data_IF_863656326647
#
_entry.id   IF_863656326647
#
_cell.length_a   1.000
_cell.length_b   1.000
_cell.length_c   1.000
_cell.angle_alpha   90.00
_cell.angle_beta   90.00
_cell.angle_gamma   90.00
#
_symmetry.space_group_name_H-M   'P 1'
#
loop_
_entity.id
_entity.type
_entity.pdbx_description
1 polymer ?
#
# COMPACT_ATOMS: atom_id res chain seq x y z
N UNK A 1 10.46 17.91 -4.07
CA UNK A 1 11.31 16.34 -3.97
C UNK A 1 12.07 15.85 -3.60
N UNK A 2 13.49 16.56 -4.37
CA UNK A 2 14.76 15.73 -3.46
C UNK A 2 15.05 15.68 -2.37
N UNK A 3 14.83 16.94 -1.63
CA UNK A 3 14.57 17.04 -0.52
C UNK A 3 14.29 15.57 0.23
N UNK A 4 13.26 15.43 0.19
CA UNK A 4 12.51 14.36 0.91
C UNK A 4 12.68 13.16 -0.02
N UNK A 5 13.63 12.94 -0.83
CA UNK A 5 13.99 11.31 -1.36
C UNK A 5 15.14 11.55 -0.04
N UNK A 6 15.84 12.33 0.00
CA UNK A 6 17.25 12.60 0.79
C UNK A 6 16.44 12.24 2.62
N UNK A 7 15.45 12.77 2.90
CA UNK A 7 14.97 12.48 3.95
C UNK A 7 14.41 11.44 4.38
N UNK A 8 13.87 10.93 3.15
CA UNK A 8 13.06 9.00 3.67
C UNK A 8 14.78 8.07 2.82
N UNK A 9 15.27 8.66 3.19
CA UNK A 9 16.60 7.62 2.73
C UNK A 9 17.47 7.61 3.74
N UNK A 10 16.98 9.16 4.47
CA UNK A 10 17.99 9.05 5.91
C UNK A 10 17.08 8.53 6.59
N UNK A 11 15.50 8.25 6.93
CA UNK A 11 15.18 7.66 7.70
C UNK A 11 15.06 6.21 8.09
N UNK A 12 14.80 5.50 6.48
CA UNK A 12 14.73 4.16 6.64
C UNK A 12 16.11 3.47 6.21
N UNK A 13 17.16 4.65 6.68
CA UNK A 13 18.57 3.67 6.58
C UNK A 13 18.71 2.47 7.15
N UNK A 14 19.09 1.37 6.46
CA UNK A 14 19.11 0.03 6.48
C UNK A 14 17.68 -0.74 7.61
N UNK A 15 16.70 -0.16 6.85
CA UNK A 15 15.39 -1.00 6.90
C UNK A 15 15.36 -1.67 5.72
N UNK A 16 15.10 -3.24 5.66
CA UNK A 16 14.78 -3.82 4.55
C UNK A 16 13.01 -3.90 4.74
N UNK A 17 12.58 -4.53 3.45
CA UNK A 17 11.27 -5.46 3.43
C UNK A 17 11.29 -6.88 4.18
N UNK A 18 10.40 -6.55 4.92
CA UNK A 18 10.34 -8.72 5.55
C UNK A 18 10.11 -9.26 4.17
N UNK A 19 10.90 -10.30 3.94
CA UNK A 19 10.48 -11.54 2.93
C UNK A 19 11.37 -11.44 1.57
N UNK A 20 11.75 -10.60 1.21
CA UNK A 20 12.71 -10.64 -0.18
C UNK A 20 14.34 -9.45 0.50
N UNK A 21 14.17 -8.67 1.58
CA UNK A 21 15.60 -8.36 1.81
C UNK A 21 15.81 -7.31 1.59
N UNK A 22 14.98 -6.36 -0.08
CA UNK A 22 15.16 -5.52 -0.85
C UNK A 22 14.90 -3.91 0.45
N UNK A 23 16.22 -2.96 0.37
CA UNK A 23 15.76 -1.67 0.65
C UNK A 23 14.67 -1.30 0.99
N UNK A 24 14.00 -1.05 2.13
CA UNK A 24 12.90 -0.47 2.43
C UNK A 24 12.53 0.98 1.59
N UNK A 25 13.72 2.06 1.51
CA UNK A 25 13.55 2.51 0.48
C UNK A 25 12.86 2.88 -1.29
N UNK A 26 12.71 1.47 -1.46
CA UNK A 26 12.30 1.27 -2.27
C UNK A 26 10.45 1.62 -2.61
N UNK A 27 10.02 0.93 -1.50
CA UNK A 27 8.66 1.46 -1.65
C UNK A 27 7.81 2.92 -1.19
N UNK A 28 8.74 3.57 -1.01
CA UNK A 28 8.18 4.72 -0.90
C UNK A 28 8.50 5.72 -2.22
N UNK A 29 9.70 5.27 -2.71
CA UNK A 29 10.01 5.73 -4.45
C UNK A 29 9.33 5.04 -5.10
N UNK A 30 8.67 3.90 -5.21
CA UNK A 30 7.59 3.30 -5.87
C UNK A 30 6.18 3.94 -5.75
N UNK A 31 6.14 4.30 -4.51
CA UNK A 31 4.25 5.43 -4.51
C UNK A 31 4.86 6.60 -4.79
N UNK A 32 6.08 7.23 -4.71
CA UNK A 32 6.52 8.46 -5.43
C UNK A 32 5.88 8.79 -6.69
N UNK A 33 6.74 7.25 -7.88
CA UNK A 33 6.61 6.97 -8.89
C UNK A 33 5.23 7.04 -9.45
N UNK A 34 4.41 6.49 -8.90
CA UNK A 34 2.86 6.13 -9.47
C UNK A 34 2.03 7.23 -8.88
N UNK A 35 2.50 8.13 -7.91
CA UNK A 35 1.79 9.50 -7.81
C UNK A 35 1.96 9.92 -8.89
N UNK A 36 3.12 10.28 -9.23
CA UNK A 36 3.49 11.17 -10.25
C UNK A 36 2.92 10.61 -11.73
N UNK A 37 2.85 9.55 -11.85
CA UNK A 37 2.13 8.71 -12.79
C UNK A 37 0.49 9.04 -13.12
N UNK A 38 0.19 9.09 -11.82
CA UNK A 38 -1.30 9.64 -11.79
C UNK A 38 -1.50 11.20 -11.76
N UNK A 39 -0.57 12.05 -12.44
CA UNK A 39 -0.42 13.30 -12.42
C UNK A 39 -1.16 14.24 -11.00
N UNK A 40 -0.31 13.33 -9.88
CA UNK A 40 -0.58 14.12 -8.80
C UNK A 40 0.52 15.80 -8.35
N UNK A 41 -0.08 16.22 -7.49
CA UNK A 41 0.88 17.51 -7.46
C UNK A 41 2.02 16.87 -6.37
N UNK A 42 3.00 18.02 -6.41
CA UNK A 42 4.11 17.77 -5.79
C UNK A 42 4.21 17.45 -4.41
N UNK A 43 3.35 17.82 -3.76
CA UNK A 43 3.10 18.48 -2.41
C UNK A 43 2.73 16.83 -1.99
N UNK A 44 1.95 16.32 -3.25
CA UNK A 44 1.04 14.59 -2.67
C UNK A 44 2.14 13.61 -3.04
N UNK A 45 3.14 13.86 -3.98
CA UNK A 45 4.25 13.43 -4.04
C UNK A 45 5.14 12.66 -3.04
N UNK A 46 5.50 13.96 -2.43
CA UNK A 46 6.56 14.49 -1.64
C UNK A 46 5.43 13.66 0.10
N UNK A 47 4.25 14.13 0.38
CA UNK A 47 3.76 13.08 1.38
C UNK A 47 3.71 11.40 1.06
N UNK A 48 3.35 11.36 -0.26
CA UNK A 48 3.90 10.15 -0.75
C UNK A 48 5.21 9.14 -0.21
N UNK A 49 6.41 9.86 -0.40
CA UNK A 49 7.52 9.82 -0.13
C UNK A 49 7.35 9.54 1.70
N UNK A 50 6.97 10.37 1.95
CA UNK A 50 7.00 10.41 3.52
C UNK A 50 6.06 9.55 4.52
N UNK A 51 4.73 9.11 3.99
CA UNK A 51 3.95 8.23 4.66
C UNK A 51 4.15 7.60 5.13
N UNK A 52 5.10 6.71 5.53
CA UNK A 52 5.83 5.48 6.22
C UNK A 52 6.82 5.90 7.43
N UNK A 53 7.55 7.62 7.08
CA UNK A 53 8.47 7.32 8.02
C UNK A 53 8.14 8.07 9.58
N UNK A 54 6.84 8.49 9.63
CA UNK A 54 5.98 8.49 10.98
C UNK A 54 5.89 7.32 11.54
N UNK A 55 5.80 6.15 11.15
CA UNK A 55 4.99 5.40 11.29
C UNK A 55 6.49 3.68 11.81
N UNK A 56 7.18 3.80 10.92
CA UNK A 56 8.53 3.24 11.02
C UNK A 56 10.02 3.71 11.22
N UNK A 57 10.01 5.20 11.82
CA UNK A 57 10.97 5.23 12.47
C UNK A 57 10.78 6.51 13.50
N UNK A 58 11.79 7.24 13.65
CA UNK A 58 11.82 8.18 14.79
C UNK A 58 11.55 9.70 14.29
N UNK A 59 11.23 9.77 13.25
CA UNK A 59 10.48 10.97 12.33
C UNK A 59 9.27 11.49 13.14
N UNK A 60 9.15 13.02 13.81
CA UNK A 60 7.72 13.17 13.83
C UNK A 60 6.81 13.78 12.95
N UNK A 61 5.61 13.91 12.98
CA UNK A 61 4.59 14.68 12.36
C UNK A 61 5.17 16.41 12.06
N UNK A 62 5.49 16.92 13.31
CA UNK A 62 6.02 17.78 13.41
C UNK A 62 7.38 18.71 12.77
N UNK A 63 8.34 17.64 12.04
CA UNK A 63 9.41 17.16 11.39
C UNK A 63 9.09 17.69 10.25
N UNK A 64 7.91 17.02 9.60
CA UNK A 64 7.60 16.84 7.87
C UNK A 64 6.90 18.26 8.08
N UNK A 65 6.27 18.75 9.22
CA UNK A 65 5.45 20.16 9.05
C UNK A 65 6.40 20.90 9.04
N UNK A 66 7.52 21.33 9.71
CA UNK A 66 8.76 22.19 9.44
C UNK A 66 9.58 21.78 8.13
N UNK A 67 9.84 20.70 7.44
CA UNK A 67 10.20 20.72 6.08
C UNK A 67 9.44 21.00 5.10
N UNK A 68 8.16 20.83 5.33
CA UNK A 68 7.10 20.15 3.69
C UNK A 68 5.96 21.27 3.97
N UNK A 69 5.92 22.14 5.01
CA UNK A 69 4.53 22.78 5.44
C UNK A 69 3.28 21.86 5.86
N UNK A 70 2.31 22.07 6.62
CA UNK A 70 1.22 21.67 7.86
C UNK A 70 0.35 20.94 6.37
N UNK A 71 0.37 21.09 5.27
CA UNK A 71 -0.32 20.59 4.19
C UNK A 71 0.31 19.15 3.94
N UNK A 72 1.73 19.00 3.65
CA UNK A 72 2.18 17.74 3.80
C UNK A 72 2.09 16.85 4.60
N UNK A 73 2.30 17.53 5.71
CA UNK A 73 2.00 16.70 7.28
C UNK A 73 0.68 16.57 7.65
N UNK A 74 -0.53 16.86 7.21
CA UNK A 74 -1.44 16.77 7.01
C UNK A 74 -1.55 15.32 5.95
N UNK A 75 -0.97 15.48 5.29
CA UNK A 75 -1.45 14.21 4.42
C UNK A 75 -0.96 13.11 4.80
N UNK A 76 0.26 13.15 4.91
CA UNK A 76 0.88 12.08 5.69
C UNK A 76 0.36 11.43 7.21
N UNK A 77 0.08 12.30 7.90
CA UNK A 77 -1.17 11.85 9.04
C UNK A 77 -2.19 11.56 8.59
N UNK A 78 -2.96 11.96 7.38
CA UNK A 78 -4.30 11.08 6.83
C UNK A 78 -3.76 10.07 5.91
N UNK A 79 -2.69 9.52 5.74
CA UNK A 79 -2.30 8.39 4.87
C UNK A 79 -1.54 7.27 6.45
N UNK A 80 -1.32 8.00 7.48
CA UNK A 80 -0.72 6.93 8.64
C UNK A 80 -1.85 5.93 9.32
N UNK A 81 -1.78 4.69 9.62
CA UNK A 81 -1.77 3.55 9.99
C UNK A 81 -2.27 4.05 11.79
N UNK A 82 -2.81 4.14 12.70
CA UNK A 82 -3.61 4.02 14.02
C UNK A 82 -2.39 3.46 14.97
N UNK A 83 -2.06 3.85 16.14
CA UNK A 83 -0.54 3.09 17.15
C UNK A 83 -0.50 1.59 16.84
N UNK A 84 0.81 0.99 16.50
CA UNK A 84 0.81 -0.31 16.53
C UNK A 84 0.20 -1.21 18.25
N UNK A 85 -0.52 -0.97 19.05
CA UNK A 85 -0.33 -1.41 19.91
C UNK A 85 -2.18 -1.34 19.87
N UNK A 86 -2.89 -0.72 19.22
CA UNK A 86 -3.87 -2.07 18.66
C UNK A 86 -4.10 -3.15 17.95
N UNK A 87 -5.37 -3.94 18.08
CA UNK A 87 -5.42 -5.18 17.32
C UNK A 87 -4.74 -4.47 15.89
N UNK A 88 -4.42 -6.08 14.56
CA UNK A 88 -4.41 -5.93 13.40
C UNK A 88 -5.89 -5.95 12.61
N UNK A 89 -6.88 -6.28 13.15
CA UNK A 89 -8.03 -6.16 13.13
C UNK A 89 -8.89 -5.13 13.17
N UNK A 90 -8.09 -3.55 14.17
CA UNK A 90 -9.18 -2.61 14.33
C UNK A 90 -8.24 -1.55 13.48
N UNK A 91 -6.72 -1.64 13.24
CA UNK A 91 -6.15 -0.74 12.35
C UNK A 91 -6.75 -0.89 11.28
N UNK A 92 -7.10 -2.29 10.54
CA UNK A 92 -7.24 -2.44 9.34
C UNK A 92 -8.85 -1.60 8.93
N UNK A 93 -9.68 -1.66 10.17
CA UNK A 93 -11.02 -1.26 10.05
C UNK A 93 -10.47 0.25 10.07
N UNK A 94 -9.83 0.45 10.78
CA UNK A 94 -9.79 2.00 11.25
C UNK A 94 -9.15 3.08 9.54
N UNK A 95 -8.63 1.98 8.97
CA UNK A 95 -8.20 2.62 7.38
C UNK A 95 -9.64 2.99 6.47
N UNK A 96 -10.16 1.32 6.96
CA UNK A 96 -10.97 1.30 5.79
C UNK A 96 -12.38 2.20 5.81
N UNK A 97 -12.31 2.70 6.95
CA UNK A 97 -13.18 3.77 7.83
C UNK A 97 -13.16 4.98 7.22
N UNK A 98 -11.73 5.20 7.47
CA UNK A 98 -11.10 6.42 7.27
C UNK A 98 -11.14 6.67 5.93
N UNK A 99 -11.11 6.10 4.40
CA UNK A 99 -11.40 6.27 3.67
C UNK A 99 -12.62 7.47 2.70
N UNK A 100 -13.89 7.00 3.71
CA UNK A 100 -15.11 7.40 3.82
C UNK A 100 -14.82 8.91 3.74
N UNK A 101 -14.27 9.64 4.41
CA UNK A 101 -13.91 11.08 4.93
C UNK A 101 -12.82 11.96 4.68
N UNK A 102 -11.82 11.22 4.05
CA UNK A 102 -10.42 11.23 3.44
C UNK A 102 -10.40 12.27 2.62
N UNK A 103 -9.41 13.26 2.49
CA UNK A 103 -9.54 14.19 1.18
C UNK A 103 -8.78 13.20 -0.05
N UNK A 104 -8.90 13.89 -1.44
CA UNK A 104 -8.67 12.95 -2.83
C UNK A 104 -7.08 12.65 -2.40
N UNK A 105 -6.54 13.85 -1.91
CA UNK A 105 -4.75 13.46 -2.08
C UNK A 105 -4.35 12.67 -0.97
N UNK A 106 -5.33 12.64 0.21
CA UNK A 106 -4.55 11.09 1.19
C UNK A 106 -4.89 10.13 0.53
N UNK A 107 -6.44 9.90 -0.36
CA UNK A 107 -6.88 8.11 -1.43
C UNK A 107 -6.12 7.77 -1.99
N UNK A 108 -5.71 8.59 -2.56
CA UNK A 108 -3.87 8.82 -4.01
C UNK A 108 -2.96 8.05 -3.27
N UNK A 109 -2.60 9.04 -1.83
CA UNK A 109 -1.82 7.96 -1.63
C UNK A 109 -1.56 6.62 -0.98
N UNK A 110 -2.65 6.29 0.06
CA UNK A 110 -3.44 5.49 0.71
C UNK A 110 -3.83 3.85 -0.86
N UNK A 111 -3.91 4.38 -2.01
CA UNK A 111 -4.30 3.90 -3.03
C UNK A 111 -2.47 3.04 -3.59
N UNK A 112 -1.72 4.15 -3.83
CA UNK A 112 -0.38 3.95 -4.53
C UNK A 112 0.65 2.91 -3.38
N UNK A 113 0.25 3.22 -2.04
CA UNK A 113 0.57 2.52 -1.21
C UNK A 113 0.25 1.11 -1.26
N UNK A 114 -0.89 0.90 -0.87
CA UNK A 114 -1.63 -0.60 -1.23
C UNK A 114 -1.50 -1.49 -2.89
N UNK A 115 -1.22 -0.51 -3.53
CA UNK A 115 -0.69 -1.12 -5.20
C UNK A 115 0.65 -1.55 -5.21
N UNK A 116 1.73 -0.69 -4.68
CA UNK A 116 3.09 -1.04 -4.67
C UNK A 116 3.01 -2.54 -3.14
N UNK A 117 1.84 -2.49 -2.09
CA UNK A 117 2.54 -3.75 -1.22
C UNK A 117 1.69 -4.70 -1.95
N UNK A 118 0.94 -4.53 -3.01
CA UNK A 118 0.61 -5.87 -3.17
C UNK A 118 1.25 -6.89 -4.31
N UNK A 119 1.59 -5.63 -5.36
CA UNK A 119 2.50 -6.15 -6.41
C UNK A 119 3.80 -6.92 -5.49
N UNK A 120 4.73 -5.91 -4.62
CA UNK A 120 5.81 -6.88 -3.54
C UNK A 120 5.09 -8.23 -3.56
N UNK A 121 3.89 -8.34 -2.54
CA UNK A 121 2.67 -9.90 -2.11
C UNK A 121 3.47 -10.52 -3.25
N UNK A 122 2.22 -10.24 -4.71
CA UNK A 122 2.44 -10.94 -6.02
C UNK A 122 3.81 -11.47 -6.22
N UNK A 123 4.34 -10.81 -6.50
CA UNK A 123 5.98 -10.98 -6.65
C UNK A 123 6.63 -12.33 -5.58
N UNK A 124 6.64 -12.04 -4.13
CA UNK A 124 6.93 -13.04 -3.25
C UNK A 124 6.04 -14.21 -3.51
N UNK A 125 4.92 -14.11 -3.21
CA UNK A 125 3.91 -15.53 -4.13
C UNK A 125 4.43 -16.11 -4.96
N UNK A 126 5.07 -15.85 -5.84
CA UNK A 126 5.75 -16.80 -7.64
C UNK A 126 6.86 -17.10 -6.86
N UNK A 127 7.52 -16.56 -5.78
CA UNK A 127 8.77 -17.22 -5.42
C UNK A 127 8.65 -18.43 -4.27
N UNK A 128 7.74 -18.08 -3.07
CA UNK A 128 7.66 -18.47 -2.37
C UNK A 128 6.01 -20.10 -2.58
N UNK A 129 5.43 -19.58 -3.27
CA UNK A 129 4.12 -19.83 -2.95
C UNK A 129 3.16 -20.18 -1.97
N UNK A 130 2.34 -20.92 -1.53
CA UNK A 130 1.43 -20.73 -0.95
C UNK A 130 2.21 -20.60 1.02
N UNK A 131 3.30 -20.98 0.58
CA UNK A 131 4.63 -20.62 1.97
C UNK A 131 4.35 -19.21 2.37
N UNK A 132 4.63 -18.34 1.59
CA UNK A 132 3.97 -16.76 2.07
C UNK A 132 3.28 -16.71 3.08
N UNK A 133 2.12 -17.10 3.24
CA UNK A 133 1.65 -16.71 4.18
C UNK A 133 1.62 -16.84 5.79
N UNK A 134 2.72 -17.95 5.80
CA UNK A 134 3.46 -18.55 7.11
C UNK A 134 3.87 -17.21 7.93
N UNK A 135 4.30 -15.55 6.76
CA UNK A 135 4.75 -15.05 7.65
C UNK A 135 3.78 -13.88 7.63
N UNK A 136 2.68 -13.66 7.89
CA UNK A 136 1.67 -13.18 8.64
C UNK A 136 1.46 -13.52 9.68
N UNK A 137 0.84 -12.88 10.56
CA UNK A 137 0.06 -12.52 11.29
C UNK A 137 -1.30 -13.35 11.70
N UNK A 138 -2.03 -13.05 10.24
CA UNK A 138 -3.09 -13.22 9.72
C UNK A 138 -3.15 -13.73 8.37
N UNK A 139 -4.16 -14.97 8.22
CA UNK A 139 -4.02 -15.98 7.25
C UNK A 139 -4.75 -15.20 6.36
N UNK A 140 -4.42 -15.52 4.69
CA UNK A 140 -4.53 -15.00 3.67
C UNK A 140 -6.25 -14.64 3.09
N UNK A 141 -6.99 -15.84 4.09
CA UNK A 141 -8.88 -15.11 4.15
C UNK A 141 -8.71 -13.75 4.59
N UNK A 142 -8.16 -13.29 5.38
CA UNK A 142 -8.31 -12.22 6.33
C UNK A 142 -7.58 -10.91 5.62
N UNK A 143 -6.30 -11.48 4.59
CA UNK A 143 -5.82 -10.28 3.95
C UNK A 143 -6.58 -9.77 2.40
N UNK A 144 -6.88 -10.63 2.31
CA UNK A 144 -7.93 -10.86 1.01
C UNK A 144 -9.12 -10.14 1.47
N UNK A 145 -9.60 -10.56 2.59
CA UNK A 145 -11.04 -9.24 3.02
C UNK A 145 -10.58 -7.67 3.43
N UNK A 146 -9.30 -7.74 3.84
CA UNK A 146 -8.79 -6.20 3.58
C UNK A 146 -8.71 -5.49 2.73
N UNK A 147 -7.78 -5.80 1.56
CA UNK A 147 -7.61 -5.37 0.24
C UNK A 147 -8.87 -5.21 -0.67
N UNK A 148 -9.87 -6.41 -0.45
CA UNK A 148 -11.57 -6.29 -1.43
C UNK A 148 -12.10 -5.31 -0.77
N UNK A 149 -12.53 -5.16 0.37
CA UNK A 149 -12.65 -4.73 1.08
C UNK A 149 -12.34 -2.69 1.15
N UNK A 150 -10.97 -2.69 1.08
CA UNK A 150 -10.66 -1.61 0.72
C UNK A 150 -10.58 -1.01 -0.37
N UNK A 151 -10.47 -1.55 -1.39
CA UNK A 151 -10.15 -1.49 -3.12
C UNK A 151 -11.95 -1.01 -3.41
N UNK A 152 -12.76 -1.63 -2.67
CA UNK A 152 -14.55 -1.05 -2.80
C UNK A 152 -14.32 0.42 -2.32
N UNK A 153 -13.84 0.52 -1.16
CA UNK A 153 -14.03 1.90 -0.89
C UNK A 153 -13.48 3.25 -1.98
N UNK A 154 -11.71 2.72 -1.88
CA UNK A 154 -11.51 3.79 -3.05
C UNK A 154 -12.00 3.45 -4.35
N UNK A 155 -12.67 2.46 -4.79
CA UNK A 155 -13.38 2.35 -6.40
C UNK A 155 -14.66 3.75 -6.16
N UNK A 156 -15.24 3.94 -5.11
CA UNK A 156 -17.11 4.67 -4.82
C UNK A 156 -15.87 6.21 -4.97
N UNK A 157 -14.66 6.20 -4.78
CA UNK A 157 -14.06 7.84 -4.14
C UNK A 157 -13.36 7.83 -5.45
N UNK A 158 -12.85 7.10 -5.74
CA UNK A 158 -11.80 7.85 -6.53
C UNK A 158 -12.29 7.29 -8.58
N UNK A 159 -13.53 6.52 -8.55
CA UNK A 159 -13.55 5.87 -9.75
C UNK A 159 -12.70 5.02 -9.94
N UNK A 160 -12.71 5.14 -11.52
CA UNK A 160 -11.91 4.05 -12.29
C UNK A 160 -10.81 5.24 -12.68
N UNK A 161 -10.02 5.26 -12.18
CA UNK A 161 -8.71 5.60 -12.52
C UNK A 161 -7.59 4.47 -12.91
N UNK A 162 -6.40 5.26 -13.39
CA UNK A 162 -5.45 4.40 -13.69
C UNK A 162 -4.97 3.45 -12.61
N UNK A 163 -5.22 4.16 -11.83
CA UNK A 163 -4.43 3.87 -9.83
C UNK A 163 -4.96 2.88 -9.95
N UNK A 164 -6.25 2.69 -9.43
CA UNK A 164 -7.65 2.25 -8.96
C UNK A 164 -7.73 0.85 -9.82
N UNK A 165 -7.35 0.94 -11.19
CA UNK A 165 -7.91 -0.42 -11.99
C UNK A 165 -6.77 -1.20 -11.72
N UNK A 166 -5.60 -0.74 -11.59
CA UNK A 166 -4.17 -1.48 -11.66
C UNK A 166 -4.38 -2.17 -10.44
N UNK A 167 -4.86 -1.00 -9.14
CA UNK A 167 -4.60 -2.25 -7.82
C UNK A 167 -5.90 -3.02 -7.92
N UNK A 168 -7.29 -3.15 -8.65
CA UNK A 168 -7.92 -4.26 -8.91
C UNK A 168 -7.56 -5.50 -9.06
N UNK A 169 -6.51 -4.90 -10.79
CA UNK A 169 -6.05 -6.39 -10.94
C UNK A 169 -5.13 -7.00 -10.33
N UNK A 170 -4.04 -6.55 -9.61
CA UNK A 170 -3.00 -7.19 -8.55
C UNK A 170 -3.59 -7.74 -7.39
N UNK A 171 -5.44 -7.28 -6.76
CA UNK A 171 -6.22 -8.10 -5.68
C UNK A 171 -6.47 -9.51 -6.68
N UNK A 172 -7.17 -8.55 -7.63
CA UNK A 172 -7.51 -10.09 -8.55
C UNK A 172 -7.04 -11.47 -8.36
N UNK A 173 -5.21 -11.05 -9.05
CA UNK A 173 -4.71 -11.72 -9.22
C UNK A 173 -3.59 -12.50 -7.94
N UNK A 174 -3.93 -11.88 -6.59
CA UNK A 174 -3.02 -12.31 -5.33
C UNK A 174 -4.13 -13.32 -4.85
N UNK A 175 -5.52 -12.87 -5.27
CA UNK A 175 -6.89 -13.45 -3.96
C UNK A 175 -7.55 -14.05 -4.69
N UNK A 176 -7.16 -14.54 -5.95
CA UNK A 176 -7.85 -15.82 -7.22
C UNK A 176 -8.35 -16.76 -6.40
N UNK A 177 -9.31 -17.12 -6.08
CA UNK A 177 -10.12 -18.40 -5.87
C UNK A 177 -9.76 -19.77 -6.16
N UNK A 178 -8.45 -20.65 -5.37
CA UNK A 178 -8.59 -21.42 -6.07
C UNK A 178 -8.89 -22.43 -6.77
N UNK A 179 -10.35 -22.09 -7.22
CA UNK A 179 -11.40 -23.16 -7.79
C UNK A 179 -11.24 -22.51 -9.11
N UNK A 180 -10.56 -22.05 -9.67
CA UNK A 180 -10.59 -21.52 -11.22
C UNK A 180 -9.52 -22.21 -12.56
N UNK A 181 -8.43 -23.05 -11.79
CA UNK A 181 -6.91 -24.03 -12.01
C UNK A 181 -7.69 -24.98 -12.21
N UNK A 182 -8.80 -25.57 -12.46
CA UNK A 182 -9.11 -27.15 -12.56
C UNK A 182 -9.66 -27.47 -14.13
N UNK A 183 -8.50 -27.25 -15.02
CA UNK A 183 -8.92 -27.27 -16.18
C UNK A 183 -10.12 -27.75 -16.79
N UNK A 184 -11.00 -27.84 -17.87
CA UNK A 184 -11.87 -28.57 -18.96
C UNK A 184 -11.44 -30.48 -18.88
N UNK A 185 -12.35 -31.30 -18.19
CA UNK A 185 -11.55 -32.46 -19.01
C UNK A 185 -11.89 -33.10 -20.21
N UNK A 186 -10.63 -33.69 -20.05
CA UNK A 186 -10.15 -34.25 -21.46
C UNK A 186 -11.82 -35.34 -21.99
N UNK A 187 -11.31 -35.18 -23.74
CA UNK A 187 -12.56 -35.76 -24.30
C UNK A 187 -12.63 -37.02 -24.24
N UNK A 188 -13.52 -38.11 -24.38
CA UNK A 188 -13.32 -39.24 -24.20
C UNK A 188 -12.62 -39.79 -25.51
N UNK A 189 -11.39 -40.35 -25.39
CA UNK A 189 -10.85 -41.24 -26.56
C UNK A 189 -11.84 -42.30 -27.08
N UNK A 190 -12.29 -42.05 -28.29
CA UNK A 190 -12.71 -43.29 -29.45
C UNK A 190 -11.37 -45.14 -29.00
#
# INVERSE_FOLDING_TARGET
>A
MFHAIELAAHAHRGQVRTGSGVPYLIHPLNVAKLLIQEGCQEEVVVAGLMHDTVEDTDMKLADIEAEFGPRVAAMVAGASEPDRRTSWEERKQHTIDSVAGAPEEVLWIICADKLDNIRSLREDLQHTGSALWTRFNRPQPAQAWYYRTLLAQLEQRLGGSPLVVQLREEVAAVFAEEGDAQGEPAPPGR
#
